data_IF_909991591727
#
_entry.id   IF_909991591727
#
_cell.length_a   1.000
_cell.length_b   1.000
_cell.length_c   1.000
_cell.angle_alpha   90.00
_cell.angle_beta   90.00
_cell.angle_gamma   90.00
#
_symmetry.space_group_name_H-M   'P 1'
#
loop_
_entity.id
_entity.type
_entity.pdbx_description
1 polymer ?
#
# COMPACT_ATOMS: atom_id res chain seq x y z
N UNK A 1 -12.00 -54.50 -48.84
CA UNK A 1 -11.44 -54.05 -47.33
C UNK A 1 -10.03 -53.97 -47.51
N UNK A 2 -8.40 -53.52 -47.59
CA UNK A 2 -7.45 -53.09 -46.44
C UNK A 2 -7.31 -52.14 -46.19
N UNK A 3 -7.59 -52.24 -44.76
CA UNK A 3 -7.07 -51.01 -44.20
C UNK A 3 -5.37 -51.00 -44.04
N UNK A 4 -4.93 -49.74 -43.90
CA UNK A 4 -3.34 -49.65 -44.45
C UNK A 4 -3.28 -48.63 -42.69
N UNK A 5 -2.92 -49.44 -41.32
CA UNK A 5 -2.68 -48.54 -40.12
C UNK A 5 -1.12 -47.75 -40.78
N UNK A 6 -1.02 -46.60 -40.14
CA UNK A 6 -0.03 -45.48 -40.19
C UNK A 6 0.45 -45.89 -39.11
N UNK A 7 1.70 -45.70 -38.67
CA UNK A 7 2.30 -45.80 -37.31
C UNK A 7 2.04 -44.30 -36.52
N UNK A 8 2.31 -43.78 -35.43
CA UNK A 8 2.99 -42.88 -34.75
C UNK A 8 4.34 -42.50 -34.33
N UNK A 9 5.03 -41.78 -34.99
CA UNK A 9 6.66 -41.82 -34.71
C UNK A 9 6.42 -41.28 -33.03
N UNK A 10 7.15 -41.76 -32.25
CA UNK A 10 7.25 -41.04 -31.11
C UNK A 10 8.70 -40.23 -31.42
N UNK A 11 8.62 -38.71 -30.82
CA UNK A 11 9.80 -37.81 -30.89
C UNK A 11 10.42 -37.90 -29.36
N UNK A 12 11.17 -38.55 -29.37
CA UNK A 12 11.65 -38.35 -28.07
C UNK A 12 12.91 -37.05 -27.91
N UNK A 13 12.87 -36.35 -27.26
CA UNK A 13 13.41 -34.92 -27.21
C UNK A 13 14.51 -35.02 -25.72
N UNK A 14 14.92 -34.97 -25.70
CA UNK A 14 16.24 -35.22 -24.62
C UNK A 14 16.76 -33.80 -24.19
N UNK A 15 15.79 -33.08 -23.27
CA UNK A 15 16.35 -32.36 -22.83
C UNK A 15 17.56 -31.90 -21.57
N UNK A 16 18.48 -31.45 -21.48
CA UNK A 16 19.89 -31.72 -20.42
C UNK A 16 19.74 -30.04 -20.20
N UNK A 17 19.21 -30.10 -18.86
CA UNK A 17 19.28 -28.79 -17.85
C UNK A 17 20.74 -28.16 -17.57
N UNK A 18 21.32 -27.59 -18.03
CA UNK A 18 22.82 -27.02 -16.97
C UNK A 18 22.06 -26.26 -16.17
N UNK A 19 22.60 -26.93 -14.97
CA UNK A 19 22.28 -25.81 -13.13
C UNK A 19 24.04 -25.07 -13.81
N UNK A 20 23.14 -23.68 -14.03
CA UNK A 20 24.07 -22.72 -13.58
C UNK A 20 24.21 -22.00 -12.11
N UNK A 21 25.19 -22.44 -10.90
CA UNK A 21 24.91 -22.07 -10.04
C UNK A 21 25.50 -20.46 -10.19
N UNK A 22 24.56 -19.37 -10.12
CA UNK A 22 24.96 -18.10 -9.65
C UNK A 22 25.35 -17.69 -7.95
N UNK A 23 26.62 -17.85 -8.17
CA UNK A 23 26.46 -17.90 -6.32
C UNK A 23 26.48 -15.46 -6.52
N UNK A 24 25.47 -15.04 -6.43
CA UNK A 24 25.36 -13.79 -6.70
C UNK A 24 25.88 -13.46 -4.68
N UNK A 25 27.03 -12.93 -4.60
CA UNK A 25 27.99 -12.04 -3.36
C UNK A 25 27.01 -11.28 -2.94
N UNK A 26 25.78 -11.27 -2.14
CA UNK A 26 25.59 -10.29 -1.02
C UNK A 26 26.20 -9.55 -0.79
N UNK A 27 27.34 -8.26 -1.10
CA UNK A 27 27.58 -7.69 -0.14
C UNK A 27 26.28 -6.65 0.34
N UNK A 28 25.60 -6.55 1.32
CA UNK A 28 25.06 -5.89 1.79
C UNK A 28 25.42 -4.13 1.72
N UNK A 29 25.01 -3.61 1.23
CA UNK A 29 25.54 -2.08 1.52
C UNK A 29 24.76 -1.85 3.03
N UNK A 30 25.42 -1.55 4.01
CA UNK A 30 24.27 -1.20 5.10
C UNK A 30 24.10 0.22 5.17
N UNK A 31 22.83 0.08 4.96
CA UNK A 31 22.43 1.25 5.24
C UNK A 31 22.87 2.03 6.38
N UNK A 32 23.66 2.94 6.16
CA UNK A 32 24.34 4.20 6.96
C UNK A 32 23.35 5.28 7.52
N UNK A 33 22.82 4.57 8.70
CA UNK A 33 22.29 5.54 9.64
C UNK A 33 23.34 6.58 9.59
N UNK A 34 23.10 7.96 9.51
CA UNK A 34 23.52 9.01 9.75
C UNK A 34 23.06 9.36 11.64
N UNK A 35 23.93 8.11 12.46
CA UNK A 35 24.15 8.58 13.50
C UNK A 35 24.80 10.13 13.93
N UNK A 36 23.78 11.25 14.35
CA UNK A 36 24.69 12.25 15.16
C UNK A 36 25.02 12.19 16.13
N UNK A 37 26.36 12.29 16.34
CA UNK A 37 26.95 11.81 17.48
C UNK A 37 26.41 12.67 18.78
N UNK A 38 25.63 12.49 19.65
CA UNK A 38 24.80 12.76 20.66
C UNK A 38 26.17 13.10 22.25
N UNK A 39 26.10 14.51 22.07
CA UNK A 39 27.34 14.89 22.83
C UNK A 39 27.07 14.58 23.99
N UNK A 40 28.06 13.66 24.71
CA UNK A 40 28.10 13.36 26.02
C UNK A 40 28.02 15.01 27.28
N UNK A 41 27.01 14.85 27.85
CA UNK A 41 27.55 16.48 28.93
C UNK A 41 27.02 15.31 30.13
N UNK A 42 27.90 15.52 30.76
CA UNK A 42 28.10 14.79 32.24
C UNK A 42 27.20 15.13 33.26
N UNK A 43 26.21 15.08 33.76
CA UNK A 43 25.79 15.08 35.16
C UNK A 43 26.50 15.81 36.39
N UNK A 44 26.52 17.02 36.51
CA UNK A 44 27.02 16.95 37.95
C UNK A 44 26.42 16.09 39.18
N UNK A 45 26.89 15.23 40.39
CA UNK A 45 26.25 15.10 41.25
C UNK A 45 25.62 16.23 42.31
N UNK A 46 24.15 15.80 42.07
CA UNK A 46 23.52 16.85 42.75
C UNK A 46 23.26 16.14 44.23
N UNK A 47 23.18 16.81 45.56
CA UNK A 47 23.06 16.25 47.39
C UNK A 47 21.39 15.54 46.90
N UNK A 48 21.75 14.41 47.96
CA UNK A 48 19.95 13.62 48.15
C UNK A 48 19.90 14.42 49.76
N UNK A 49 18.59 14.82 48.81
CA UNK A 49 17.62 15.52 50.18
C UNK A 49 16.84 13.94 50.17
N UNK A 50 16.54 14.05 51.98
CA UNK A 50 15.67 13.28 52.47
C UNK A 50 14.31 12.88 52.29
N UNK A 51 14.08 11.71 51.87
CA UNK A 51 12.26 11.12 51.28
C UNK A 51 11.69 11.81 52.30
N UNK A 52 10.21 12.48 52.30
CA UNK A 52 9.20 12.47 52.24
C UNK A 52 8.23 11.53 52.70
N UNK A 53 7.70 11.37 53.77
CA UNK A 53 6.77 10.57 54.16
C UNK A 53 5.77 10.35 52.93
N UNK A 54 5.36 9.42 52.57
CA UNK A 54 3.78 9.57 51.52
C UNK A 54 2.44 9.64 52.28
N UNK A 55 1.59 10.95 52.33
CA UNK A 55 0.43 11.37 52.54
C UNK A 55 -0.75 10.19 51.61
N UNK A 56 -1.47 9.51 52.48
CA UNK A 56 -2.37 8.34 52.28
C UNK A 56 -3.27 9.22 50.79
N UNK A 57 -3.73 8.53 50.05
CA UNK A 57 -4.25 9.01 48.81
C UNK A 57 -5.97 9.59 49.55
N UNK A 58 -6.28 10.67 49.80
CA UNK A 58 -7.55 10.95 49.78
C UNK A 58 -8.52 10.92 48.95
N UNK A 59 -9.21 9.67 48.79
CA UNK A 59 -10.50 9.13 48.10
C UNK A 59 -10.98 10.44 47.13
N UNK A 60 -10.60 11.15 46.50
CA UNK A 60 -11.75 12.00 45.78
C UNK A 60 -12.85 11.41 44.55
N UNK A 61 -13.99 11.34 44.83
CA UNK A 61 -14.70 11.03 43.72
C UNK A 61 -14.68 11.33 42.29
N UNK A 62 -14.44 10.98 41.38
CA UNK A 62 -14.01 11.43 40.31
C UNK A 62 -15.30 12.15 40.42
N UNK A 63 -14.88 13.35 39.57
CA UNK A 63 -15.62 14.19 39.14
C UNK A 63 -16.29 13.64 38.04
N UNK A 64 -17.82 13.92 37.59
CA UNK A 64 -18.25 13.20 36.57
C UNK A 64 -17.52 14.25 34.87
N UNK A 65 -16.90 13.45 34.27
CA UNK A 65 -16.45 14.01 32.95
C UNK A 65 -17.86 14.79 32.14
N UNK A 66 -17.33 15.72 32.17
CA UNK A 66 -18.87 16.57 31.23
C UNK A 66 -18.66 15.79 29.79
N UNK A 67 -20.01 15.08 29.94
CA UNK A 67 -20.77 14.30 28.59
C UNK A 67 -20.11 15.14 27.17
N UNK A 68 -19.15 14.55 26.52
CA UNK A 68 -18.66 14.74 25.36
C UNK A 68 -19.94 16.03 24.72
N UNK A 69 -19.81 17.08 23.84
CA UNK A 69 -21.05 17.12 23.24
C UNK A 69 -20.79 15.75 21.66
N UNK A 70 -22.19 15.43 21.71
CA UNK A 70 -22.38 14.93 20.39
C UNK A 70 -21.56 15.33 19.31
N UNK A 71 -20.36 14.74 18.34
CA UNK A 71 -19.85 15.09 17.68
C UNK A 71 -20.53 15.16 16.53
N UNK A 72 -20.62 16.67 15.83
CA UNK A 72 -21.65 16.71 14.71
C UNK A 72 -21.20 15.52 13.76
N UNK A 73 -22.17 15.13 13.40
CA UNK A 73 -22.37 14.02 11.96
C UNK A 73 -21.30 14.10 11.06
N UNK A 74 -20.20 13.76 10.37
CA UNK A 74 -19.51 13.97 10.02
C UNK A 74 -19.94 13.80 8.23
N UNK A 75 -19.84 14.66 7.58
CA UNK A 75 -20.55 14.83 5.83
C UNK A 75 -19.74 13.39 5.53
N UNK A 76 -20.23 12.21 5.20
CA UNK A 76 -19.73 11.28 4.24
C UNK A 76 -19.45 11.56 3.35
N UNK A 77 -19.48 12.49 2.37
CA UNK A 77 -19.17 13.08 1.19
C UNK A 77 -18.03 13.83 1.25
N UNK A 78 -17.81 13.83 2.43
CA UNK A 78 -16.51 15.64 2.16
C UNK A 78 -15.23 14.47 2.42
N UNK A 79 -14.23 15.54 1.88
CA UNK A 79 -12.72 14.96 1.45
C UNK A 79 -12.11 14.50 2.59
N UNK A 80 -12.49 14.80 3.90
CA UNK A 80 -11.52 14.65 5.00
C UNK A 80 -12.79 13.89 5.45
N UNK A 81 -13.35 12.97 5.05
CA UNK A 81 -14.04 12.04 6.03
C UNK A 81 -13.13 10.30 5.54
N UNK A 82 -12.81 10.05 6.50
CA UNK A 82 -12.19 8.52 6.51
C UNK A 82 -13.59 7.29 7.06
N UNK A 83 -13.89 6.79 6.03
CA UNK A 83 -15.18 5.85 7.00
C UNK A 83 -14.82 5.08 7.94
N UNK A 84 -13.25 4.78 8.22
CA UNK A 84 -12.59 3.76 8.73
C UNK A 84 -12.13 4.00 10.52
N UNK A 85 -12.45 5.63 10.76
CA UNK A 85 -12.55 5.98 11.94
C UNK A 85 -13.46 6.88 12.11
N UNK A 86 -14.19 6.41 12.07
CA UNK A 86 -15.34 7.09 12.70
C UNK A 86 -16.08 5.42 13.20
N UNK A 87 -16.48 5.68 14.27
CA UNK A 87 -17.45 4.68 14.87
C UNK A 87 -18.96 4.46 14.68
N UNK A 88 -19.41 5.30 14.23
CA UNK A 88 -20.86 5.08 13.45
C UNK A 88 -20.41 4.47 12.08
N UNK A 89 -19.70 4.41 11.56
CA UNK A 89 -19.60 3.74 9.91
C UNK A 89 -19.77 2.25 10.18
N UNK A 90 -20.10 1.37 9.24
CA UNK A 90 -20.44 0.29 9.03
C UNK A 90 -18.45 -0.46 8.95
N UNK A 91 -18.41 0.67 8.49
CA UNK A 91 -16.68 0.50 7.73
C UNK A 91 -15.55 0.76 8.98
N UNK A 92 -16.20 0.71 9.81
CA UNK A 92 -15.24 1.83 11.70
C UNK A 92 -14.01 0.12 11.21
N UNK A 93 -12.89 0.58 11.62
CA UNK A 93 -11.82 -0.42 11.94
C UNK A 93 -11.78 -0.46 13.79
N UNK A 94 -12.71 -1.52 14.26
CA UNK A 94 -12.53 -1.47 16.13
C UNK A 94 -10.73 -1.64 16.27
N UNK A 95 -10.87 -0.77 17.95
CA UNK A 95 -9.80 -1.49 18.30
C UNK A 95 -9.33 -2.72 18.41
N UNK A 96 -9.72 -3.52 18.76
CA UNK A 96 -9.80 -5.48 18.65
C UNK A 96 -9.07 -5.28 17.04
N UNK A 97 -9.72 -5.28 16.27
CA UNK A 97 -9.42 -5.17 14.83
C UNK A 97 -7.74 -4.40 14.61
N UNK A 98 -7.28 -3.12 15.27
CA UNK A 98 -6.18 -2.35 15.09
C UNK A 98 -5.11 -3.32 15.85
N UNK A 99 -5.84 -4.03 16.67
CA UNK A 99 -4.55 -4.94 18.12
C UNK A 99 -4.24 -6.03 16.98
N UNK A 100 -5.50 -6.95 16.25
CA UNK A 100 -5.06 -7.79 15.62
C UNK A 100 -4.04 -7.54 14.55
N UNK A 101 -4.16 -6.51 13.14
CA UNK A 101 -3.50 -6.17 12.54
C UNK A 101 -2.54 -5.86 12.90
N UNK A 102 -1.79 -5.05 13.75
CA UNK A 102 -0.74 -4.56 14.10
C UNK A 102 -0.08 -5.71 14.86
N UNK A 103 -0.68 -6.63 15.54
CA UNK A 103 0.35 -8.19 15.64
C UNK A 103 0.57 -8.87 14.24
N UNK A 104 -0.34 -9.13 13.58
CA UNK A 104 0.23 -9.61 12.21
C UNK A 104 1.39 -8.93 11.39
N UNK A 105 1.02 -7.83 11.88
CA UNK A 105 1.81 -6.85 11.07
C UNK A 105 3.41 -6.74 11.71
N UNK A 106 3.61 -6.98 12.62
CA UNK A 106 4.52 -7.58 13.40
C UNK A 106 5.54 -8.64 13.00
N UNK A 107 4.93 -9.66 12.63
CA UNK A 107 5.42 -11.37 12.18
C UNK A 107 5.86 -11.03 10.87
N UNK A 108 5.11 -10.12 9.80
CA UNK A 108 5.46 -10.01 8.34
C UNK A 108 6.43 -8.65 8.78
N UNK A 109 6.67 -7.98 9.00
CA UNK A 109 7.71 -6.70 9.54
C UNK A 109 9.25 -7.44 9.99
N UNK A 110 8.86 -8.70 10.55
CA UNK A 110 10.26 -9.36 11.02
C UNK A 110 10.51 -10.17 10.02
N UNK A 111 9.51 -11.24 9.18
CA UNK A 111 10.02 -11.83 8.27
C UNK A 111 11.27 -11.09 7.25
N UNK A 112 10.42 -9.64 6.90
CA UNK A 112 11.20 -8.44 6.06
C UNK A 112 12.44 -7.84 6.43
N UNK A 113 12.18 -8.11 7.83
CA UNK A 113 13.78 -7.61 8.36
C UNK A 113 14.49 -8.82 8.23
N UNK A 114 14.30 -9.98 8.60
CA UNK A 114 14.79 -10.87 8.10
C UNK A 114 15.43 -11.38 6.72
N UNK A 115 14.86 -10.98 6.08
CA UNK A 115 15.35 -11.07 4.39
C UNK A 115 16.06 -9.65 3.78
N UNK A 116 16.62 -8.74 4.79
CA UNK A 116 17.40 -7.42 4.51
C UNK A 116 16.82 -6.41 4.34
N UNK A 117 15.25 -6.39 4.58
CA UNK A 117 14.43 -5.42 3.07
C UNK A 117 13.44 -4.93 4.53
N UNK A 118 13.88 -3.37 3.65
CA UNK A 118 12.89 -2.68 4.92
C UNK A 118 11.44 -2.71 4.95
N UNK A 119 10.97 -2.24 5.80
CA UNK A 119 9.19 -2.09 6.32
C UNK A 119 8.64 -0.95 7.35
N UNK A 120 7.84 -0.67 6.79
CA UNK A 120 6.74 0.45 7.28
C UNK A 120 5.69 0.08 7.42
N UNK A 121 5.39 -0.12 8.76
CA UNK A 121 4.17 -0.34 9.23
C UNK A 121 3.18 1.17 9.17
N UNK A 122 2.74 1.10 8.12
CA UNK A 122 1.32 1.39 7.49
C UNK A 122 -0.09 1.38 7.95
N UNK A 123 -0.64 1.76 8.59
CA UNK A 123 -1.99 0.87 8.57
C UNK A 123 -2.76 0.87 7.62
N UNK A 124 -3.40 0.20 7.05
CA UNK A 124 -4.08 0.39 5.73
C UNK A 124 -5.37 1.40 5.53
N UNK A 125 -5.97 1.50 6.91
CA UNK A 125 -7.32 2.59 7.30
C UNK A 125 -6.98 3.88 7.21
N UNK A 126 -5.87 4.36 7.01
CA UNK A 126 -4.50 5.27 7.48
C UNK A 126 -4.63 6.22 5.37
N UNK A 127 -4.65 4.87 4.37
CA UNK A 127 -3.88 5.30 3.25
C UNK A 127 -2.33 4.50 3.26
N UNK A 128 -2.02 4.41 2.50
CA UNK A 128 -0.08 4.53 2.04
C UNK A 128 0.20 2.65 1.98
N UNK A 129 1.68 2.32 1.68
CA UNK A 129 2.08 1.60 1.49
C UNK A 129 3.48 1.19 2.66
N UNK A 130 3.36 -0.49 2.84
CA UNK A 130 4.67 -0.83 3.54
C UNK A 130 5.99 -0.59 3.21
N UNK A 131 6.21 -0.57 1.65
CA UNK A 131 7.19 -0.43 1.05
C UNK A 131 8.19 0.74 1.82
N UNK A 132 9.27 0.72 1.84
CA UNK A 132 10.05 1.77 2.36
C UNK A 132 9.81 2.88 0.76
N UNK A 133 10.15 4.15 0.89
CA UNK A 133 10.15 5.59 -0.35
C UNK A 133 11.96 5.56 -0.66
N UNK A 134 11.95 5.91 -1.83
CA UNK A 134 12.93 6.30 -2.07
C UNK A 134 13.82 4.40 -2.61
N UNK A 135 12.76 3.13 -3.06
CA UNK A 135 14.14 2.27 -3.31
C UNK A 135 14.18 2.27 -5.08
N UNK A 136 15.62 2.03 -5.43
CA UNK A 136 15.55 2.23 -6.81
C UNK A 136 14.49 0.90 -7.51
N UNK A 137 14.73 0.62 -8.71
CA UNK A 137 13.63 0.10 -9.01
C UNK A 137 14.12 -1.68 -8.70
N UNK A 138 15.37 -1.94 -8.85
CA UNK A 138 15.68 -3.22 -8.61
C UNK A 138 15.45 -3.45 -7.09
N UNK A 139 15.83 -2.77 -6.06
CA UNK A 139 15.48 -3.11 -4.39
C UNK A 139 13.61 -2.76 -4.78
N UNK A 140 13.00 -1.85 -5.62
CA UNK A 140 11.35 -2.51 -5.07
C UNK A 140 11.36 -3.96 -6.01
N UNK A 141 11.90 -4.43 -6.70
CA UNK A 141 11.43 -5.54 -7.47
C UNK A 141 11.96 -6.42 -6.36
N UNK A 142 12.88 -6.35 -5.41
CA UNK A 142 13.62 -7.33 -4.23
C UNK A 142 12.77 -7.45 -3.35
N UNK A 143 12.19 -6.05 -2.88
CA UNK A 143 10.72 -5.90 -1.92
C UNK A 143 9.43 -6.43 -2.31
N UNK A 144 9.22 -6.17 -3.37
CA UNK A 144 7.96 -6.64 -3.78
C UNK A 144 8.15 -8.22 -3.60
N UNK A 145 9.11 -8.99 -4.52
CA UNK A 145 9.08 -10.52 -4.43
C UNK A 145 9.30 -10.67 -2.70
N UNK A 146 9.80 -9.98 -2.01
CA UNK A 146 9.80 -10.18 -0.43
C UNK A 146 8.44 -10.21 0.28
N UNK A 147 8.17 -9.68 -0.13
CA UNK A 147 6.71 -8.98 0.58
C UNK A 147 5.62 -10.08 0.19
N UNK A 148 5.46 -10.34 -1.46
CA UNK A 148 4.23 -10.89 -1.90
C UNK A 148 4.79 -12.00 -2.83
N UNK A 149 6.15 -13.02 -2.77
CA UNK A 149 6.66 -13.86 -3.09
C UNK A 149 6.74 -13.72 -4.62
N UNK A 150 7.43 -14.67 -5.37
CA UNK A 150 8.05 -14.81 -6.65
C UNK A 150 6.95 -14.59 -7.62
N UNK A 151 5.47 -15.02 -6.97
CA UNK A 151 4.57 -15.34 -8.66
C UNK A 151 3.35 -13.91 -8.11
N UNK A 152 4.14 -13.10 -7.41
CA UNK A 152 3.43 -11.43 -7.10
C UNK A 152 2.52 -10.99 -8.09
N UNK A 153 3.04 -11.01 -9.41
CA UNK A 153 1.86 -10.81 -10.47
C UNK A 153 0.74 -11.95 -10.79
N UNK A 154 1.08 -13.03 -10.06
CA UNK A 154 -0.36 -14.19 -10.37
C UNK A 154 -0.35 -14.92 -8.90
N UNK A 155 -0.39 -14.52 -7.52
CA UNK A 155 -0.56 -14.78 -6.33
C UNK A 155 -1.64 -16.14 -6.53
N UNK A 156 -0.98 -17.14 -7.08
CA UNK A 156 -1.59 -18.53 -7.24
C UNK A 156 -0.27 -19.13 -6.15
N UNK A 157 -1.20 -19.85 -5.20
CA UNK A 157 -0.22 -20.59 -4.34
C UNK A 157 -0.77 -21.10 -2.93
N UNK A 158 -0.05 -21.68 -2.38
CA UNK A 158 -0.39 -21.74 -0.94
C UNK A 158 0.68 -20.67 0.17
N UNK A 159 0.12 -20.12 0.85
CA UNK A 159 0.45 -19.43 1.58
C UNK A 159 2.17 -18.86 2.04
N UNK A 160 3.20 -20.43 1.72
CA UNK A 160 4.71 -20.58 1.53
C UNK A 160 5.00 -19.80 0.21
N UNK A 161 4.15 -19.80 -0.64
CA UNK A 161 4.28 -18.94 -2.34
C UNK A 161 4.09 -17.28 -2.03
N UNK A 162 3.88 -17.05 -1.27
CA UNK A 162 3.45 -15.56 -0.97
C UNK A 162 3.85 -14.79 0.09
N UNK A 163 5.73 -15.32 -0.27
CA UNK A 163 6.11 -14.08 0.25
C UNK A 163 6.01 -14.03 1.87
N UNK A 164 6.32 -12.89 2.49
CA UNK A 164 5.98 -12.77 4.02
C UNK A 164 5.19 -12.51 3.87
N UNK A 165 4.25 -12.01 3.21
CA UNK A 165 2.31 -11.73 3.62
C UNK A 165 1.69 -12.58 3.52
N UNK A 166 2.59 -13.99 3.33
CA UNK A 166 1.63 -14.82 2.97
C UNK A 166 1.55 -15.64 4.62
N UNK A 167 1.93 -14.98 5.94
CA UNK A 167 2.55 -14.79 7.17
C UNK A 167 0.74 -14.79 7.94
N UNK A 168 0.26 -13.60 7.24
CA UNK A 168 -0.76 -13.15 7.82
C UNK A 168 -1.86 -14.37 7.42
N UNK A 169 -2.18 -14.77 6.82
CA UNK A 169 -3.12 -15.82 6.79
C UNK A 169 -2.91 -17.14 7.00
N UNK A 170 -1.33 -17.70 7.48
CA UNK A 170 -1.35 -18.87 8.80
C UNK A 170 -1.39 -18.68 9.78
N UNK A 171 -1.42 -17.44 10.04
CA UNK A 171 -1.75 -16.82 11.37
C UNK A 171 -3.79 -16.86 11.60
N UNK A 172 -4.11 -16.21 10.61
CA UNK A 172 -5.75 -16.46 10.58
C UNK A 172 -6.62 -18.27 10.74
N UNK A 173 -5.24 -18.94 10.47
CA UNK A 173 -5.19 -20.26 9.78
C UNK A 173 -5.15 -20.97 11.41
N UNK A 174 -4.12 -20.85 12.23
CA UNK A 174 -3.64 -20.55 14.09
C UNK A 174 -2.76 -21.35 13.68
N UNK A 175 -2.05 -21.71 12.16
CA UNK A 175 -0.96 -22.60 12.12
C UNK A 175 0.08 -21.77 12.63
N UNK A 176 0.68 -20.23 12.86
CA UNK A 176 1.20 -19.29 13.41
C UNK A 176 0.64 -18.23 14.50
N UNK A 177 1.63 -18.35 15.47
CA UNK A 177 0.95 -17.18 16.72
C UNK A 177 1.75 -15.85 16.01
N UNK A 178 0.73 -14.86 16.28
CA UNK A 178 0.92 -13.62 16.37
C UNK A 178 1.27 -12.84 17.96
N UNK A 179 2.35 -12.47 18.02
CA UNK A 179 1.93 -12.29 19.49
C UNK A 179 1.47 -10.48 19.64
N UNK A 180 0.90 -10.48 21.14
CA UNK A 180 0.47 -9.31 21.00
C UNK A 180 1.36 -8.15 20.75
N UNK A 181 1.28 -6.67 20.12
CA UNK A 181 2.08 -5.54 19.99
C UNK A 181 1.18 -4.44 20.66
N UNK A 182 1.98 -3.50 21.08
CA UNK A 182 1.48 -2.27 21.53
C UNK A 182 0.84 -1.84 20.53
N UNK A 183 -0.77 -1.22 20.21
CA UNK A 183 -1.30 -0.35 19.02
C UNK A 183 -0.88 1.24 19.21
N UNK A 184 -0.08 1.82 18.42
CA UNK A 184 -0.12 2.83 18.38
C UNK A 184 -1.22 4.00 18.49
N UNK A 185 -1.58 4.74 18.76
CA UNK A 185 -2.52 6.12 18.14
C UNK A 185 -2.37 6.63 16.62
N UNK A 186 -3.41 6.30 16.27
CA UNK A 186 -3.56 6.98 14.99
C UNK A 186 -3.13 8.56 14.82
N UNK A 187 -2.34 8.94 13.70
CA UNK A 187 -1.79 10.05 13.65
C UNK A 187 -2.48 10.85 13.45
N UNK A 188 -2.77 11.91 14.12
CA UNK A 188 -4.03 12.93 13.89
C UNK A 188 -3.36 14.05 12.76
N UNK A 189 -3.77 14.56 11.73
CA UNK A 189 -3.87 16.09 10.86
C UNK A 189 -2.91 15.16 9.67
N UNK A 190 -3.28 14.00 9.20
CA UNK A 190 -2.80 13.18 7.87
C UNK A 190 -3.57 13.12 7.01
N UNK A 191 -3.85 13.47 5.80
CA UNK A 191 -4.75 13.65 4.91
C UNK A 191 -5.48 12.66 4.27
N UNK A 192 -6.66 12.40 4.32
CA UNK A 192 -7.27 10.85 4.00
C UNK A 192 -6.80 10.65 2.94
N UNK A 193 -7.50 9.77 2.64
CA UNK A 193 -7.24 8.69 0.99
C UNK A 193 -7.75 9.57 0.06
N UNK A 194 -9.23 10.18 0.79
CA UNK A 194 -10.24 11.21 -0.43
C UNK A 194 -8.91 12.08 -0.46
N UNK A 195 -8.73 13.14 0.43
CA UNK A 195 -7.95 14.49 -0.01
C UNK A 195 -6.52 13.75 -0.72
N UNK A 196 -5.87 12.95 -0.42
CA UNK A 196 -4.77 12.58 -1.58
C UNK A 196 -5.02 12.04 -2.55
N UNK A 197 -6.66 11.81 -2.52
CA UNK A 197 -6.61 10.96 -4.14
C UNK A 197 -7.22 12.80 -4.71
N UNK A 198 -7.97 13.44 -4.50
CA UNK A 198 -8.02 14.63 -5.01
C UNK A 198 -6.90 15.29 -5.41
N UNK A 199 -5.81 15.32 -4.31
CA UNK A 199 -4.65 16.29 -4.67
C UNK A 199 -3.66 15.49 -5.82
N UNK A 200 -3.95 13.89 -6.03
CA UNK A 200 -3.16 13.18 -7.12
C UNK A 200 -4.16 13.32 -8.65
N UNK A 201 -5.39 13.81 -8.52
CA UNK A 201 -6.55 13.88 -9.70
C UNK A 201 -6.59 15.11 -9.73
N UNK A 202 -5.69 16.34 -8.93
CA UNK A 202 -5.20 17.60 -9.75
C UNK A 202 -3.96 17.89 -10.36
N UNK A 203 -3.35 16.89 -9.85
CA UNK A 203 -1.97 16.31 -10.72
C UNK A 203 -2.34 16.27 -12.40
N UNK A 204 -3.23 15.37 -12.26
CA UNK A 204 -3.57 14.42 -13.45
C UNK A 204 -4.13 15.33 -14.04
N UNK A 205 -5.41 15.98 -14.38
CA UNK A 205 -5.65 17.30 -14.85
C UNK A 205 -4.99 18.46 -14.99
N UNK A 206 -3.52 18.99 -14.28
CA UNK A 206 -2.93 20.10 -14.78
C UNK A 206 -2.54 18.97 -15.87
N UNK A 207 -1.37 18.18 -15.99
CA UNK A 207 -1.13 17.15 -17.12
C UNK A 207 -2.08 17.48 -18.56
N UNK A 208 -3.48 17.26 -18.29
CA UNK A 208 -4.34 16.90 -19.03
C UNK A 208 -4.25 17.93 -19.79
N UNK A 209 -4.77 19.38 -18.95
CA UNK A 209 -5.09 20.29 -19.64
C UNK A 209 -4.04 21.13 -20.53
N UNK A 210 -2.52 20.33 -20.00
CA UNK A 210 -1.28 21.10 -20.42
C UNK A 210 -1.09 20.24 -22.04
N UNK A 211 -1.65 19.05 -22.09
CA UNK A 211 -1.39 18.07 -23.21
C UNK A 211 -2.85 18.52 -24.33
N UNK A 212 -3.62 19.58 -24.07
CA UNK A 212 -4.62 19.94 -24.72
C UNK A 212 -6.33 19.31 -24.34
N UNK A 213 -6.27 18.36 -23.49
CA UNK A 213 -7.52 17.19 -23.33
C UNK A 213 -8.37 17.90 -21.93
N UNK A 214 -9.29 17.46 -21.63
CA UNK A 214 -10.33 18.02 -20.91
C UNK A 214 -10.48 16.47 -19.45
N UNK A 215 -10.20 16.96 -18.76
CA UNK A 215 -10.47 15.57 -17.87
C UNK A 215 -11.30 15.93 -16.53
N UNK A 216 -12.33 15.82 -16.51
CA UNK A 216 -13.37 16.11 -16.10
C UNK A 216 -13.70 15.60 -14.51
N UNK A 217 -14.05 16.41 -13.65
CA UNK A 217 -13.95 16.13 -11.91
C UNK A 217 -15.18 14.95 -11.51
N UNK A 218 -14.56 14.20 -11.19
CA UNK A 218 -15.24 12.49 -10.40
C UNK A 218 -14.52 12.63 -8.89
N UNK A 219 -14.96 11.72 -8.43
CA UNK A 219 -14.84 11.03 -7.18
C UNK A 219 -15.43 9.50 -7.13
N UNK A 220 -14.46 8.96 -7.03
CA UNK A 220 -14.59 7.07 -6.72
C UNK A 220 -15.22 6.73 -5.66
N UNK A 221 -15.70 7.64 -4.61
CA UNK A 221 -16.45 7.16 -3.33
C UNK A 221 -17.86 7.68 -3.03
N UNK A 222 -18.34 8.98 -5.04
CA UNK A 222 -19.16 9.44 -4.56
C UNK A 222 -20.14 8.95 -5.92
N UNK A 223 -21.07 8.58 -5.21
CA UNK A 223 -22.22 7.19 -5.71
C UNK A 223 -23.06 7.74 -7.11
N UNK A 224 -22.58 8.96 -7.40
CA UNK A 224 -22.73 9.70 -8.94
C UNK A 224 -22.05 9.23 -9.68
N UNK A 225 -20.45 8.91 -9.82
CA UNK A 225 -19.66 8.47 -10.70
C UNK A 225 -19.81 6.97 -10.48
N UNK A 226 -20.25 5.90 -9.50
CA UNK A 226 -20.47 4.46 -9.93
C UNK A 226 -21.46 4.20 -10.65
N UNK A 227 -21.30 3.97 -11.43
CA UNK A 227 -22.45 3.15 -12.28
C UNK A 227 -22.23 1.79 -12.15
N UNK A 228 -23.16 1.21 -11.36
CA UNK A 228 -23.66 -0.27 -11.55
C UNK A 228 -22.86 -0.84 -12.43
N UNK A 229 -21.90 -1.85 -12.17
CA UNK A 229 -21.47 -2.70 -12.76
C UNK A 229 -22.69 -3.63 -13.33
N UNK A 230 -22.51 -3.78 -15.05
CA UNK A 230 -23.87 -4.67 -15.38
C UNK A 230 -22.38 -5.62 -16.22
N UNK A 231 -22.43 -7.10 -15.87
CA UNK A 231 -21.49 -8.39 -16.72
C UNK A 231 -22.42 -8.66 -17.94
N UNK A 232 -23.45 -7.87 -18.02
CA UNK A 232 -24.31 -7.90 -19.54
C UNK A 232 -24.11 -6.94 -20.90
N UNK A 233 -23.12 -5.42 -19.66
CA UNK A 233 -23.57 -4.32 -20.88
C UNK A 233 -22.08 -4.90 -22.11
N UNK A 234 -23.09 -4.98 -23.47
CA UNK A 234 -21.96 -5.09 -24.63
C UNK A 234 -20.82 -3.49 -24.85
N UNK A 235 -21.51 -2.36 -24.02
CA UNK A 235 -20.68 -1.23 -24.37
C UNK A 235 -19.44 -1.33 -23.00
N UNK A 236 -18.74 -0.81 -23.45
CA UNK A 236 -17.66 -0.09 -22.52
C UNK A 236 -18.18 0.96 -21.58
N UNK A 237 -17.99 0.46 -20.39
CA UNK A 237 -18.59 1.74 -19.23
C UNK A 237 -17.72 2.91 -19.63
N UNK A 238 -18.18 3.77 -19.83
CA UNK A 238 -18.05 5.53 -20.35
C UNK A 238 -16.87 5.67 -18.48
N UNK A 239 -15.75 5.91 -18.87
CA UNK A 239 -14.81 6.27 -18.05
C UNK A 239 -15.60 7.62 -17.60
N UNK A 240 -15.54 8.05 -16.24
CA UNK A 240 -16.06 9.04 -15.64
C UNK A 240 -15.55 10.43 -15.80
N UNK A 241 -14.12 10.35 -15.48
CA UNK A 241 -13.08 11.30 -16.31
C UNK A 241 -12.83 11.53 -17.82
N UNK A 242 -13.39 10.91 -18.57
CA UNK A 242 -13.53 11.32 -20.05
C UNK A 242 -14.65 11.77 -20.39
N UNK A 243 -14.23 13.16 -21.24
CA UNK A 243 -15.53 13.67 -22.31
C UNK A 243 -16.11 12.92 -22.83
N UNK A 244 -17.47 12.79 -23.14
CA UNK A 244 -18.76 12.20 -23.59
C UNK A 244 -19.04 12.78 -25.29
N UNK A 245 -19.28 12.16 -26.21
CA UNK A 245 -19.32 12.74 -27.58
C UNK A 245 -18.24 12.67 -28.20
N UNK A 246 -17.42 11.85 -27.66
CA UNK A 246 -16.12 12.13 -28.67
C UNK A 246 -15.88 10.54 -29.56
N UNK A 247 -15.62 10.76 -30.94
CA UNK A 247 -14.93 9.91 -31.72
C UNK A 247 -14.24 9.03 -31.00
N UNK A 248 -13.59 7.62 -31.48
CA UNK A 248 -12.90 7.02 -31.60
C UNK A 248 -11.52 7.17 -31.53
N UNK A 249 -11.08 8.17 -32.89
CA UNK A 249 -9.66 8.50 -32.49
C UNK A 249 -9.38 9.20 -31.51
N UNK A 250 -10.50 10.24 -30.79
CA UNK A 250 -10.09 11.50 -30.14
C UNK A 250 -10.68 11.08 -28.97
N UNK A 251 -10.98 10.04 -28.16
CA UNK A 251 -10.72 8.91 -26.97
C UNK A 251 -10.17 8.24 -26.68
N UNK A 252 -9.07 7.88 -28.16
CA UNK A 252 -7.43 6.79 -28.37
C UNK A 252 -6.83 7.85 -27.82
N UNK A 253 -6.36 9.08 -28.19
CA UNK A 253 -5.53 10.11 -27.88
C UNK A 253 -6.17 10.40 -27.12
N UNK A 254 -6.84 11.00 -25.92
CA UNK A 254 -7.03 11.21 -24.49
C UNK A 254 -6.42 9.50 -23.50
N UNK A 255 -6.77 8.88 -23.95
CA UNK A 255 -5.99 7.86 -23.24
C UNK A 255 -5.13 7.50 -23.24
N UNK A 256 -4.55 7.41 -24.47
CA UNK A 256 -3.11 7.70 -24.67
C UNK A 256 -1.99 8.95 -23.93
N UNK A 257 -2.77 9.96 -24.16
CA UNK A 257 -2.46 11.35 -23.13
C UNK A 257 -2.39 11.35 -21.71
N UNK A 258 -3.56 10.06 -21.28
CA UNK A 258 -3.72 9.88 -19.68
C UNK A 258 -2.48 8.88 -19.57
N UNK A 259 -2.32 7.71 -20.23
CA UNK A 259 -1.54 6.23 -19.34
C UNK A 259 -0.45 6.06 -20.19
N UNK A 260 -0.01 6.67 -21.27
CA UNK A 260 1.24 7.02 -22.10
C UNK A 260 0.88 5.54 -22.82
N UNK A 261 2.11 5.08 -22.97
CA UNK A 261 2.87 4.18 -23.76
C UNK A 261 4.08 3.01 -23.04
N UNK A 262 3.99 3.56 -21.82
CA UNK A 262 4.92 3.04 -21.18
C UNK A 262 5.11 1.10 -21.36
N UNK A 263 6.07 0.78 -21.10
CA UNK A 263 5.98 -0.55 -21.25
C UNK A 263 6.13 -1.49 -19.73
N UNK A 264 5.21 -2.27 -19.37
CA UNK A 264 5.43 -3.33 -18.10
C UNK A 264 6.75 -3.32 -17.17
N UNK A 265 7.21 -3.52 -16.30
CA UNK A 265 7.92 -3.98 -15.61
C UNK A 265 8.98 -5.22 -16.43
N UNK A 266 10.06 -5.37 -16.23
CA UNK A 266 11.28 -4.06 -15.65
C UNK A 266 11.30 -2.79 -16.34
N UNK A 267 10.82 -2.47 -17.54
CA UNK A 267 10.94 -1.34 -18.51
C UNK A 267 10.17 0.03 -18.29
N UNK A 268 9.44 0.02 -17.28
CA UNK A 268 8.60 0.56 -16.77
C UNK A 268 9.06 2.45 -16.58
N UNK A 269 9.00 3.27 -17.18
CA UNK A 269 9.25 4.51 -16.93
C UNK A 269 7.81 4.97 -16.91
N UNK A 270 8.09 6.26 -15.75
CA UNK A 270 6.75 6.89 -15.99
C UNK A 270 6.53 8.63 -16.51
N UNK A 271 7.33 8.63 -17.31
CA UNK A 271 7.95 10.07 -18.71
C UNK A 271 6.82 9.09 -19.67
N UNK A 272 7.24 7.55 -20.00
CA UNK A 272 6.36 7.13 -20.80
C UNK A 272 4.70 6.70 -20.74
N UNK A 273 4.28 6.80 -19.36
CA UNK A 273 3.02 6.56 -18.34
C UNK A 273 2.33 7.15 -18.22
N UNK A 274 2.09 8.60 -19.57
CA UNK A 274 1.36 9.68 -19.48
C UNK A 274 1.30 10.61 -18.24
N UNK A 275 -0.13 11.17 -18.15
CA UNK A 275 0.01 12.08 -16.98
C UNK A 275 -0.41 10.89 -15.76
N UNK A 276 -1.19 10.32 -15.89
CA UNK A 276 -0.72 8.99 -14.28
C UNK A 276 0.51 8.71 -13.81
N UNK A 277 1.22 8.39 -15.32
CA UNK A 277 2.73 8.65 -14.44
C UNK A 277 3.29 9.44 -13.96
N UNK A 278 3.10 10.74 -14.38
CA UNK A 278 3.40 12.29 -13.96
C UNK A 278 2.54 12.10 -12.66
N UNK A 279 1.60 11.89 -12.52
CA UNK A 279 1.09 12.33 -11.33
C UNK A 279 1.65 11.17 -10.36
N UNK A 280 1.78 10.15 -10.44
CA UNK A 280 2.18 9.06 -9.38
C UNK A 280 3.63 9.18 -9.43
N UNK A 281 4.81 9.43 -9.95
CA UNK A 281 6.21 10.32 -9.53
C UNK A 281 5.37 11.66 -8.95
N UNK A 282 5.33 12.78 -9.51
CA UNK A 282 4.89 13.94 -8.58
C UNK A 282 4.32 13.82 -7.38
N UNK A 283 3.39 13.11 -7.12
CA UNK A 283 2.76 12.51 -5.65
C UNK A 283 3.73 11.68 -4.24
N UNK A 284 5.00 11.30 -4.89
CA UNK A 284 5.78 10.30 -4.75
C UNK A 284 5.35 8.71 -3.84
N UNK A 285 3.95 8.46 -5.26
CA UNK A 285 3.54 7.04 -5.04
C UNK A 285 4.31 6.17 -6.31
N UNK A 286 5.43 6.51 -6.87
CA UNK A 286 6.54 5.53 -7.14
C UNK A 286 7.78 5.54 -6.41
N UNK A 287 8.21 5.05 -6.19
CA UNK A 287 9.52 4.39 -5.97
C UNK A 287 10.64 5.32 -6.89
N UNK A 288 10.85 5.84 -7.79
CA UNK A 288 11.63 6.40 -8.85
C UNK A 288 12.29 7.64 -8.72
N UNK A 289 12.29 8.47 -7.13
CA UNK A 289 12.66 9.33 -6.76
C UNK A 289 14.50 9.70 -6.95
#
# INVERSE_FOLDING_TARGET
MKRRIIGIVAVTSVAALAAAAFALSAQAAPWQHTTTPASSESPAAGDVEPASTPEAPTSEAPAAEPAAEPAAALDPMAADYNPYTDPANPDYVTPAAKADWYAKNSVVRKCMTDLGLGFETMPWWLGGSPQPKGLDNNQTIAWTIGYYGENYMSPTGGPEEAGCSGLMQLIDDGVIAAPPVPVPADPVGLPTERQTWLAYQDLVRSCMKERGYEYLYWEWWNPKYQTPFDPLATEPEPFAPQPQDQTEEQAAAWTLALNGDAEPFPDYRWEDAGCNGYATHASGNDNMH
#
